data_IF_472210942117
#
_entry.id   IF_472210942117
#
_cell.length_a   1.000
_cell.length_b   1.000
_cell.length_c   1.000
_cell.angle_alpha   90.00
_cell.angle_beta   90.00
_cell.angle_gamma   90.00
#
_symmetry.space_group_name_H-M   'P 1'
#
loop_
_entity.id
_entity.type
_entity.pdbx_description
1 polymer ?
#
# COMPACT_ATOMS: atom_id res chain seq x y z
N UNK A 1 -26.48 10.20 -49.80
CA UNK A 1 -25.68 10.83 -49.03
C UNK A 1 -25.18 9.74 -47.82
N UNK A 2 -26.40 9.68 -46.40
CA UNK A 2 -25.90 8.69 -45.27
C UNK A 2 -25.96 7.07 -45.66
N UNK A 3 -26.85 6.99 -46.75
CA UNK A 3 -26.48 5.63 -47.54
C UNK A 3 -25.18 4.77 -47.62
N UNK A 4 -24.98 5.87 -49.08
CA UNK A 4 -23.68 6.05 -49.43
C UNK A 4 -22.56 5.93 -48.64
N UNK A 5 -22.50 6.60 -47.77
CA UNK A 5 -21.38 6.89 -46.75
C UNK A 5 -21.27 5.56 -45.88
N UNK A 6 -22.26 4.74 -45.17
CA UNK A 6 -22.22 4.04 -43.94
C UNK A 6 -23.11 2.78 -44.45
N UNK A 7 -23.67 2.55 -45.64
CA UNK A 7 -24.26 1.53 -45.95
C UNK A 7 -25.64 1.07 -45.03
N UNK A 8 -26.22 2.01 -44.68
CA UNK A 8 -27.46 1.72 -43.20
C UNK A 8 -28.57 2.30 -44.08
N UNK A 9 -29.40 1.78 -44.24
CA UNK A 9 -30.80 2.00 -44.46
C UNK A 9 -31.53 3.12 -43.24
N UNK A 10 -31.55 3.96 -43.15
CA UNK A 10 -32.48 4.83 -41.98
C UNK A 10 -34.04 5.62 -42.86
N UNK A 11 -34.63 5.08 -42.35
CA UNK A 11 -36.18 5.68 -42.11
C UNK A 11 -36.25 7.43 -42.12
N UNK A 12 -36.85 8.06 -43.59
CA UNK A 12 -36.84 9.23 -43.81
C UNK A 12 -37.42 10.20 -42.55
N UNK A 13 -38.41 9.28 -41.58
CA UNK A 13 -38.86 9.71 -40.51
C UNK A 13 -37.81 10.02 -39.47
N UNK A 14 -36.61 9.39 -39.41
CA UNK A 14 -35.78 9.46 -38.16
C UNK A 14 -34.23 10.92 -38.68
N UNK A 15 -34.53 11.28 -40.22
CA UNK A 15 -34.02 12.35 -40.63
C UNK A 15 -34.63 13.73 -40.18
N UNK A 16 -35.84 13.47 -40.54
CA UNK A 16 -37.22 14.41 -40.43
C UNK A 16 -37.26 14.86 -38.76
N UNK A 17 -36.72 14.10 -37.55
CA UNK A 17 -36.91 13.67 -36.49
C UNK A 17 -35.30 14.70 -35.90
N UNK A 18 -34.98 14.19 -36.41
CA UNK A 18 -32.76 14.86 -36.35
C UNK A 18 -33.33 16.31 -36.72
N UNK A 19 -33.28 16.87 -37.97
CA UNK A 19 -33.58 18.02 -38.50
C UNK A 19 -34.37 18.95 -37.13
N UNK A 20 -35.77 18.23 -37.10
CA UNK A 20 -36.60 18.79 -36.29
C UNK A 20 -36.24 19.50 -34.73
N UNK A 21 -35.45 18.13 -34.08
CA UNK A 21 -34.55 18.43 -33.08
C UNK A 21 -33.26 19.42 -32.99
N UNK A 22 -32.46 19.94 -34.32
CA UNK A 22 -31.74 20.56 -34.42
C UNK A 22 -32.16 21.84 -34.59
N UNK A 23 -33.25 22.16 -35.19
CA UNK A 23 -33.18 23.26 -35.11
C UNK A 23 -34.41 23.77 -33.99
N UNK A 24 -35.02 23.18 -33.23
CA UNK A 24 -36.14 23.29 -31.93
C UNK A 24 -34.96 23.56 -30.38
N UNK A 25 -34.20 23.18 -30.48
CA UNK A 25 -33.19 22.95 -29.31
C UNK A 25 -31.66 22.48 -29.34
N UNK A 26 -31.32 23.05 -30.59
CA UNK A 26 -29.66 23.13 -30.95
C UNK A 26 -29.15 21.85 -31.21
N UNK A 27 -29.97 20.79 -30.83
CA UNK A 27 -28.86 19.12 -30.55
C UNK A 27 -29.38 18.34 -31.33
N UNK A 28 -28.37 16.91 -31.31
CA UNK A 28 -29.10 15.69 -31.72
C UNK A 28 -29.31 14.68 -31.22
N UNK A 29 -28.81 14.79 -29.82
CA UNK A 29 -29.70 13.95 -28.46
C UNK A 29 -30.45 14.48 -28.44
N UNK A 30 -31.50 12.57 -27.81
CA UNK A 30 -32.68 12.70 -26.94
C UNK A 30 -32.26 13.58 -25.89
N UNK A 31 -33.43 14.01 -25.26
CA UNK A 31 -33.86 14.83 -24.14
C UNK A 31 -34.20 12.91 -23.25
N UNK A 32 -33.05 13.31 -22.23
CA UNK A 32 -33.40 11.98 -21.37
C UNK A 32 -34.40 11.83 -20.54
N UNK A 33 -35.30 10.44 -20.38
CA UNK A 33 -36.44 10.57 -20.03
C UNK A 33 -36.20 10.21 -18.09
N UNK A 34 -36.03 11.56 -17.39
CA UNK A 34 -36.04 11.22 -15.84
C UNK A 34 -37.28 10.57 -15.47
N UNK A 35 -36.22 9.55 -15.49
CA UNK A 35 -37.04 8.44 -14.85
C UNK A 35 -36.57 8.45 -13.40
N UNK A 36 -37.82 8.75 -12.17
CA UNK A 36 -37.35 8.68 -11.25
C UNK A 36 -36.70 7.50 -10.28
N UNK A 37 -35.82 7.54 -9.95
CA UNK A 37 -35.31 6.30 -8.72
C UNK A 37 -36.00 6.16 -7.73
N UNK A 38 -37.02 5.39 -7.87
CA UNK A 38 -38.30 5.21 -6.76
C UNK A 38 -37.41 4.64 -5.53
N UNK A 39 -36.73 3.84 -5.56
CA UNK A 39 -35.86 3.14 -4.16
C UNK A 39 -34.46 3.69 -3.39
N UNK A 40 -34.12 4.65 -4.49
CA UNK A 40 -33.21 6.06 -4.26
C UNK A 40 -33.77 7.16 -4.15
N UNK A 41 -34.34 7.02 -3.10
CA UNK A 41 -35.32 8.18 -2.00
C UNK A 41 -33.93 8.81 -1.34
N UNK A 42 -33.92 10.25 -0.87
CA UNK A 42 -32.81 10.76 0.11
C UNK A 42 -33.47 9.95 1.54
N UNK A 43 -34.73 9.60 1.94
CA UNK A 43 -34.65 9.14 3.34
C UNK A 43 -33.76 7.63 3.25
N UNK A 44 -34.00 6.90 2.36
CA UNK A 44 -33.21 5.40 2.10
C UNK A 44 -31.74 5.66 2.50
N UNK A 45 -31.24 6.84 1.57
CA UNK A 45 -30.23 7.03 1.40
C UNK A 45 -29.75 7.91 3.12
N UNK A 46 -30.60 8.66 3.73
CA UNK A 46 -30.11 8.58 4.94
C UNK A 46 -29.98 7.71 5.77
N UNK A 47 -30.74 6.96 5.82
CA UNK A 47 -30.89 5.66 6.56
C UNK A 47 -29.15 4.68 6.47
N UNK A 48 -29.38 4.77 5.36
CA UNK A 48 -28.13 4.18 5.06
C UNK A 48 -26.63 4.75 5.53
N UNK A 49 -26.97 5.76 5.23
CA UNK A 49 -25.37 6.55 6.04
C UNK A 49 -25.41 6.64 7.52
N UNK A 50 -26.73 6.89 8.11
CA UNK A 50 -26.60 6.78 9.28
C UNK A 50 -26.28 5.17 9.83
N UNK A 51 -26.99 4.67 9.25
CA UNK A 51 -26.46 3.11 9.62
C UNK A 51 -24.47 2.53 9.43
N UNK A 52 -24.21 3.32 8.69
CA UNK A 52 -22.53 2.97 8.15
C UNK A 52 -21.97 4.51 9.00
N UNK A 53 -22.48 5.03 9.48
CA UNK A 53 -21.67 6.27 10.31
C UNK A 53 -21.38 5.24 11.98
N UNK A 54 -23.18 4.55 12.60
CA UNK A 54 -22.82 3.58 13.05
C UNK A 54 -22.22 2.63 13.41
N UNK A 55 -22.28 1.93 12.42
CA UNK A 55 -20.95 1.03 12.21
C UNK A 55 -20.63 0.93 10.86
N UNK A 56 -19.02 1.56 10.92
CA UNK A 56 -18.53 1.39 9.55
C UNK A 56 -18.27 -0.08 9.21
N UNK A 57 -18.12 -1.22 10.16
CA UNK A 57 -17.81 -2.30 9.31
C UNK A 57 -18.67 -3.37 9.22
N UNK A 58 -19.88 -2.85 8.70
CA UNK A 58 -21.35 -3.29 8.23
C UNK A 58 -21.40 -3.69 7.26
N UNK A 59 -21.82 -4.84 6.60
CA UNK A 59 -21.49 -5.27 5.87
C UNK A 59 -22.91 -4.94 4.61
N UNK A 60 -22.88 -4.90 3.00
CA UNK A 60 -23.87 -4.17 2.44
C UNK A 60 -24.59 -5.50 2.44
N UNK A 61 -24.66 -6.88 2.62
CA UNK A 61 -25.34 -7.76 2.60
C UNK A 61 -26.33 -7.83 3.62
N UNK A 62 -25.83 -7.16 5.22
CA UNK A 62 -26.66 -6.94 6.19
C UNK A 62 -27.55 -5.62 5.92
N UNK A 63 -26.73 -4.63 5.69
CA UNK A 63 -28.01 -3.32 5.25
C UNK A 63 -28.67 -3.69 4.16
N UNK A 64 -28.59 -4.80 3.37
CA UNK A 64 -29.95 -4.81 2.30
C UNK A 64 -30.97 -5.53 3.19
N UNK A 65 -30.60 -6.84 4.08
CA UNK A 65 -31.56 -7.33 5.03
C UNK A 65 -32.32 -6.53 6.11
N UNK A 66 -31.53 -5.29 6.40
CA UNK A 66 -32.32 -4.49 7.51
C UNK A 66 -32.78 -3.68 6.46
N UNK A 67 -32.70 -3.13 5.56
CA UNK A 67 -33.17 -1.93 4.68
C UNK A 67 -34.33 -2.40 4.04
N UNK A 68 -34.68 -3.57 3.84
CA UNK A 68 -35.49 -4.03 2.62
C UNK A 68 -35.19 -3.57 1.37
N UNK A 69 -33.30 -2.65 0.92
CA UNK A 69 -32.92 -2.58 -0.44
C UNK A 69 -32.21 -3.93 -0.96
N UNK A 70 -32.03 -3.87 -1.86
CA UNK A 70 -31.02 -4.62 -2.90
C UNK A 70 -29.89 -3.95 -2.62
N UNK A 71 -28.61 -5.22 -2.58
CA UNK A 71 -27.09 -4.85 -2.32
C UNK A 71 -27.08 -3.65 -3.80
N UNK A 72 -27.07 -3.90 -4.73
CA UNK A 72 -27.04 -2.88 -5.90
C UNK A 72 -27.29 -1.66 -5.76
N UNK A 73 -28.45 -1.59 -5.18
CA UNK A 73 -28.73 0.18 -4.94
C UNK A 73 -28.06 0.39 -3.90
N UNK A 74 -27.45 -0.38 -2.98
CA UNK A 74 -27.23 0.58 -1.25
C UNK A 74 -25.79 0.66 -2.33
N UNK A 75 -24.84 -0.17 -3.20
CA UNK A 75 -23.76 0.07 -3.56
C UNK A 75 -23.52 1.27 -4.33
N UNK A 76 -24.90 1.42 -5.14
CA UNK A 76 -25.46 2.25 -5.90
C UNK A 76 -25.08 3.62 -5.12
N UNK A 77 -25.72 3.73 -3.73
CA UNK A 77 -25.76 4.99 -2.93
C UNK A 77 -24.42 5.14 -2.56
N UNK A 78 -23.74 4.50 -1.93
CA UNK A 78 -22.34 4.81 -1.42
C UNK A 78 -21.46 5.19 -2.72
N UNK A 79 -21.80 4.81 -3.88
CA UNK A 79 -20.93 5.38 -4.66
C UNK A 79 -20.99 7.00 -4.75
N UNK A 80 -22.10 7.64 -5.21
CA UNK A 80 -22.63 8.38 -5.13
C UNK A 80 -22.36 9.26 -4.16
N UNK A 81 -22.68 9.06 -3.37
CA UNK A 81 -21.31 9.74 -1.31
C UNK A 81 -20.69 9.48 -1.44
N UNK A 82 -19.42 9.25 -2.68
CA UNK A 82 -17.95 8.85 -2.46
C UNK A 82 -17.28 8.32 -1.35
N UNK A 83 -18.35 7.00 -0.55
CA UNK A 83 -17.91 6.28 -0.07
C UNK A 83 -16.87 4.94 -0.87
N UNK A 84 -15.84 4.47 -0.23
CA UNK A 84 -14.96 3.44 -0.69
C UNK A 84 -14.93 2.79 0.17
N UNK A 85 -15.00 1.60 0.34
CA UNK A 85 -14.04 0.00 0.65
C UNK A 85 -12.56 0.64 0.89
N UNK A 86 -12.52 0.92 2.22
CA UNK A 86 -11.04 0.51 2.90
C UNK A 86 -10.76 -0.72 3.19
N UNK A 87 -9.78 -1.07 3.12
CA UNK A 87 -8.81 -2.56 3.87
C UNK A 87 -8.54 -2.02 5.19
N UNK A 88 -9.32 -2.59 6.41
CA UNK A 88 -8.42 -2.46 7.29
C UNK A 88 -6.79 -3.08 7.85
N UNK A 89 -6.09 -1.93 7.17
CA UNK A 89 -4.53 -2.18 7.94
C UNK A 89 -4.63 -2.81 9.21
N UNK A 90 -3.99 -4.19 9.56
CA UNK A 90 -3.88 -4.41 10.89
C UNK A 90 -1.66 -3.69 10.72
N UNK A 91 -2.25 -3.02 11.96
CA UNK A 91 -0.77 -2.48 12.55
C UNK A 91 -0.39 -3.24 13.90
N UNK A 92 0.78 -3.25 14.44
CA UNK A 92 1.32 -3.37 15.98
C UNK A 92 0.46 -2.23 16.66
N UNK A 93 -0.07 -3.06 17.85
CA UNK A 93 -0.23 -2.35 18.82
C UNK A 93 0.72 -1.54 19.38
N UNK A 94 0.51 -0.08 19.55
CA UNK A 94 1.49 0.72 20.08
C UNK A 94 0.76 1.14 21.53
N UNK A 95 1.50 0.94 22.55
CA UNK A 95 1.53 1.45 24.13
C UNK A 95 1.59 2.92 23.67
N UNK A 96 0.90 3.60 24.81
CA UNK A 96 0.90 5.05 25.21
C UNK A 96 2.26 5.28 25.29
N UNK A 97 3.23 5.18 25.73
CA UNK A 97 4.62 5.17 25.75
C UNK A 97 5.37 5.12 24.29
N UNK A 98 4.93 4.73 23.80
CA UNK A 98 5.59 4.59 22.37
C UNK A 98 5.06 5.68 21.44
N UNK A 99 3.85 6.16 21.74
CA UNK A 99 3.28 7.53 21.46
C UNK A 99 4.31 8.66 21.73
N UNK A 100 4.53 8.98 23.16
CA UNK A 100 6.06 9.74 23.43
C UNK A 100 7.20 9.83 22.82
N UNK A 101 7.51 8.19 22.64
CA UNK A 101 8.44 8.48 22.23
C UNK A 101 9.37 8.77 20.67
N UNK A 102 7.82 8.15 19.94
CA UNK A 102 7.67 8.78 18.58
C UNK A 102 7.40 10.44 18.09
N UNK A 103 6.92 11.03 19.60
CA UNK A 103 7.04 12.56 19.19
C UNK A 103 7.94 12.74 19.82
N UNK A 104 8.87 12.56 20.55
CA UNK A 104 10.39 13.02 21.19
C UNK A 104 11.37 12.70 19.92
N UNK A 105 10.92 11.64 19.39
CA UNK A 105 11.93 11.75 18.17
C UNK A 105 11.83 12.28 17.31
N UNK A 106 10.24 12.46 16.43
CA UNK A 106 9.94 13.62 15.36
C UNK A 106 10.39 14.98 16.13
N UNK A 107 10.26 15.36 16.58
CA UNK A 107 10.77 17.01 17.84
C UNK A 107 11.74 17.17 17.22
N UNK A 108 12.87 15.79 17.88
CA UNK A 108 14.06 16.14 17.95
C UNK A 108 14.98 16.27 16.37
N UNK A 109 14.37 15.07 15.93
CA UNK A 109 14.54 15.13 14.22
C UNK A 109 14.44 16.80 13.36
N UNK A 110 13.29 17.23 13.63
CA UNK A 110 12.92 18.23 13.23
C UNK A 110 13.67 19.50 13.60
N UNK A 111 14.81 19.51 14.94
CA UNK A 111 15.42 20.13 15.39
C UNK A 111 16.50 20.07 14.66
N UNK A 112 16.96 18.73 14.22
CA UNK A 112 18.22 18.89 13.83
C UNK A 112 18.34 18.44 11.86
N UNK A 113 16.99 18.64 11.35
CA UNK A 113 16.70 18.62 9.88
C UNK A 113 17.55 19.77 9.65
N UNK A 114 18.83 19.92 9.23
CA UNK A 114 19.56 20.47 7.82
C UNK A 114 18.82 20.65 6.46
N UNK A 115 18.75 20.91 5.22
CA UNK A 115 18.31 20.78 4.31
C UNK A 115 18.49 19.35 3.45
N UNK A 116 20.04 18.72 4.16
CA UNK A 116 20.28 17.52 3.51
C UNK A 116 20.33 16.67 4.71
N UNK A 117 20.26 16.57 5.78
CA UNK A 117 20.34 15.64 6.53
C UNK A 117 20.21 14.28 6.47
N UNK A 118 18.62 14.07 5.93
CA UNK A 118 18.47 12.48 5.34
C UNK A 118 19.87 11.62 4.13
N UNK A 119 20.10 12.50 3.49
CA UNK A 119 21.16 11.93 2.44
C UNK A 119 22.13 11.49 3.35
N UNK A 120 22.77 11.96 4.85
CA UNK A 120 23.56 11.47 5.55
C UNK A 120 23.04 10.29 6.48
N UNK A 121 22.45 9.64 6.02
CA UNK A 121 21.71 8.64 6.98
C UNK A 121 22.06 7.31 6.11
N UNK A 122 23.06 6.32 6.60
CA UNK A 122 22.81 5.06 6.37
C UNK A 122 21.71 4.32 6.89
N UNK A 123 20.46 3.89 5.96
CA UNK A 123 19.32 3.08 6.24
C UNK A 123 19.96 1.88 5.61
N UNK A 124 19.71 1.43 6.88
CA UNK A 124 20.08 -0.36 6.60
C UNK A 124 18.86 -1.36 7.57
N UNK A 125 18.74 -2.19 6.96
CA UNK A 125 17.44 -3.27 7.36
C UNK A 125 17.58 -4.37 6.80
N UNK A 126 17.23 -5.96 7.34
CA UNK A 126 17.36 -7.28 6.55
C UNK A 126 16.03 -7.29 6.24
N UNK A 127 16.29 -8.29 4.88
CA UNK A 127 15.33 -9.02 4.75
C UNK A 127 15.28 -10.53 4.15
N UNK A 128 14.38 -11.11 5.11
CA UNK A 128 14.48 -12.50 5.03
C UNK A 128 13.71 -13.10 3.53
N UNK A 129 14.60 -13.52 2.60
CA UNK A 129 13.78 -14.46 1.17
C UNK A 129 13.58 -16.00 1.80
N UNK A 130 12.15 -16.38 0.84
CA UNK A 130 11.87 -17.95 1.58
C UNK A 130 12.00 -18.58 -0.12
N UNK A 131 12.33 -19.72 -0.51
CA UNK A 131 11.54 -20.44 -1.51
C UNK A 131 10.34 -20.90 -1.16
N UNK A 132 9.52 -21.08 -0.23
CA UNK A 132 8.25 -21.32 -0.15
C UNK A 132 7.37 -20.20 -0.56
N UNK A 133 7.98 -19.17 -1.25
CA UNK A 133 7.61 -18.02 -1.42
C UNK A 133 6.00 -17.69 -1.13
N UNK A 134 6.24 -17.06 0.02
CA UNK A 134 5.04 -16.84 0.68
C UNK A 134 4.49 -15.78 0.34
N UNK A 135 3.24 -16.58 -0.73
CA UNK A 135 3.00 -15.20 -1.71
C UNK A 135 1.87 -14.63 -0.65
N UNK A 136 1.94 -12.88 -1.21
CA UNK A 136 0.79 -12.24 -0.12
C UNK A 136 -0.78 -12.84 -1.10
N UNK A 137 -1.27 -13.51 -0.01
CA UNK A 137 -2.50 -14.51 -0.69
C UNK A 137 -3.57 -12.98 -1.52
N UNK A 138 -3.35 -11.46 -0.69
CA UNK A 138 -3.86 -10.68 -1.76
C UNK A 138 -3.98 -10.63 -3.07
N UNK A 139 -2.05 -10.49 -3.25
CA UNK A 139 -2.03 -10.51 -4.79
C UNK A 139 -2.71 -11.69 -5.59
N UNK A 140 -2.66 -12.77 -4.70
CA UNK A 140 -3.01 -14.06 -5.71
C UNK A 140 -4.78 -13.66 -6.69
N UNK A 141 -4.51 -13.13 -7.24
CA UNK A 141 -6.15 -12.80 -8.14
C UNK A 141 -6.57 -14.29 -9.61
N UNK A 142 -6.95 -15.07 -9.43
CA UNK A 142 -7.31 -15.51 -11.07
C UNK A 142 -8.52 -15.06 -11.28
N UNK A 143 -8.39 -14.46 -12.99
CA UNK A 143 -9.88 -14.93 -13.33
C UNK A 143 -10.61 -15.59 -13.89
N UNK A 144 -11.37 -16.30 -13.49
CA UNK A 144 -11.83 -17.44 -14.45
C UNK A 144 -13.82 -17.78 -14.08
N UNK A 145 -14.25 -17.56 -15.10
CA UNK A 145 -15.92 -17.59 -15.04
C UNK A 145 -16.49 -18.82 -14.44
N UNK A 146 -15.50 -20.04 -13.83
CA UNK A 146 -16.36 -20.66 -12.75
C UNK A 146 -14.80 -20.69 -11.83
N UNK A 147 -14.92 -21.23 -10.98
CA UNK A 147 -14.37 -21.69 -9.57
C UNK A 147 -13.26 -22.51 -10.16
N UNK A 148 -11.76 -22.47 -10.14
CA UNK A 148 -11.22 -23.52 -10.72
C UNK A 148 -10.89 -24.24 -9.60
N UNK A 149 -10.91 -24.18 -8.48
CA UNK A 149 -10.53 -24.84 -7.10
C UNK A 149 -9.13 -24.81 -7.13
N UNK A 150 -8.74 -23.83 -7.54
CA UNK A 150 -6.78 -23.96 -7.51
C UNK A 150 -6.27 -24.38 -6.03
N UNK A 151 -5.52 -24.83 -6.42
CA UNK A 151 -4.63 -25.63 -5.02
C UNK A 151 -3.09 -25.72 -5.35
N UNK A 152 -2.53 -24.86 -5.11
CA UNK A 152 -0.99 -24.54 -5.02
C UNK A 152 -0.25 -25.43 -4.31
N UNK A 153 0.28 -26.66 -4.22
CA UNK A 153 1.66 -27.28 -3.33
C UNK A 153 2.45 -26.09 -2.97
N UNK A 154 2.92 -26.08 -1.25
CA UNK A 154 4.02 -25.58 -1.24
C UNK A 154 5.18 -26.24 -0.53
N UNK A 155 6.24 -26.60 -1.35
CA UNK A 155 7.15 -27.17 -0.59
C UNK A 155 7.29 -27.49 1.21
N UNK A 156 6.94 -27.96 1.77
CA UNK A 156 6.78 -28.02 3.55
C UNK A 156 8.47 -29.26 3.86
N UNK A 157 8.76 -29.40 3.16
CA UNK A 157 9.91 -30.69 3.36
C UNK A 157 11.33 -29.95 3.05
N UNK A 158 11.15 -28.97 2.23
CA UNK A 158 13.00 -28.26 1.33
C UNK A 158 12.29 -26.75 1.34
N UNK A 159 12.46 -26.52 2.85
CA UNK A 159 12.64 -24.95 3.04
C UNK A 159 13.70 -24.47 3.57
N UNK A 160 13.59 -23.43 2.95
CA UNK A 160 15.08 -22.55 3.16
C UNK A 160 14.77 -20.80 2.94
N UNK A 161 15.84 -20.33 3.95
CA UNK A 161 15.05 -19.52 4.32
C UNK A 161 16.77 -18.36 3.75
N UNK A 162 17.30 -17.75 3.37
CA UNK A 162 18.04 -16.69 3.09
C UNK A 162 17.99 -15.15 4.19
N UNK A 163 18.15 -14.83 4.55
CA UNK A 163 18.55 -13.02 4.80
C UNK A 163 19.78 -12.33 4.79
N UNK A 164 19.76 -11.28 4.47
CA UNK A 164 20.21 -10.49 3.49
C UNK A 164 20.46 -8.77 4.33
N UNK A 165 21.01 -8.52 4.29
CA UNK A 165 21.37 -7.37 5.11
C UNK A 165 21.93 -6.14 3.81
N UNK A 166 21.44 -5.08 3.63
CA UNK A 166 21.41 -3.93 2.56
C UNK A 166 21.09 -2.96 3.67
N UNK A 167 21.83 -1.72 2.70
CA UNK A 167 21.86 -0.22 3.63
C UNK A 167 21.70 0.90 2.35
N UNK A 168 21.58 1.68 1.94
CA UNK A 168 21.15 2.73 1.28
C UNK A 168 21.53 3.97 2.19
N UNK A 169 22.76 4.83 1.43
CA UNK A 169 23.09 6.25 1.08
C UNK A 169 23.43 6.80 0.63
N UNK A 170 22.57 8.62 0.39
CA UNK A 170 22.41 8.73 -1.36
C UNK A 170 21.87 7.75 -1.95
N UNK A 171 22.66 7.89 -2.88
CA UNK A 171 22.52 7.19 -4.50
C UNK A 171 23.16 6.08 -4.20
N UNK A 172 23.95 5.78 -3.10
CA UNK A 172 24.62 3.99 -2.86
C UNK A 172 23.66 3.29 -2.20
N UNK A 173 23.88 1.90 -2.83
CA UNK A 173 23.80 0.79 -2.42
C UNK A 173 24.75 0.17 -1.56
N UNK A 174 24.64 -0.47 -0.27
CA UNK A 174 25.78 -0.52 0.26
C UNK A 174 24.91 -2.56 0.61
N UNK A 175 25.97 -3.80 0.19
CA UNK A 175 25.50 -4.39 0.34
C UNK A 175 25.60 -5.22 -0.88
N UNK A 176 24.80 -6.47 -1.15
CA UNK A 176 24.15 -7.29 -0.27
C UNK A 176 25.12 -7.82 0.59
N UNK A 177 24.90 -8.27 2.03
CA UNK A 177 25.93 -9.07 2.93
C UNK A 177 24.86 -10.48 3.19
N UNK A 178 24.90 -11.45 2.96
CA UNK A 178 24.31 -12.68 2.81
C UNK A 178 24.95 -13.19 4.35
N UNK A 179 24.10 -13.33 5.42
CA UNK A 179 23.73 -14.72 6.24
C UNK A 179 23.62 -16.16 6.24
N UNK A 180 24.52 -17.05 6.59
CA UNK A 180 24.69 -18.04 6.47
C UNK A 180 23.57 -18.69 7.04
N UNK A 181 22.68 -17.89 8.83
CA UNK A 181 21.56 -19.10 9.51
C UNK A 181 20.28 -17.21 9.38
N UNK A 182 20.20 -17.74 10.51
CA UNK A 182 19.34 -16.69 11.33
C UNK A 182 20.66 -15.67 12.41
N UNK A 183 19.64 -14.54 11.46
CA UNK A 183 20.43 -13.43 12.59
C UNK A 183 21.14 -13.24 13.66
N UNK A 184 21.98 -13.84 14.60
CA UNK A 184 21.95 -13.45 15.18
C UNK A 184 23.10 -12.54 16.28
N UNK A 185 23.14 -11.91 17.27
CA UNK A 185 23.98 -11.11 17.81
C UNK A 185 25.59 -11.66 17.39
N UNK A 186 25.73 -12.24 17.11
CA UNK A 186 26.94 -12.75 17.11
C UNK A 186 27.54 -12.35 15.56
N UNK A 187 26.76 -12.88 15.02
CA UNK A 187 26.80 -12.44 13.20
C UNK A 187 26.58 -11.30 12.63
N UNK A 188 25.57 -10.07 13.44
CA UNK A 188 25.39 -9.15 12.90
C UNK A 188 26.57 -7.86 13.09
N UNK A 189 27.16 -8.56 14.65
CA UNK A 189 28.33 -7.66 15.09
C UNK A 189 29.28 -7.88 14.25
N UNK A 190 29.50 -9.27 13.97
CA UNK A 190 30.73 -9.70 12.51
C UNK A 190 30.57 -9.15 11.80
N UNK A 191 29.21 -8.83 11.37
CA UNK A 191 29.17 -7.69 9.59
C UNK A 191 29.67 -6.35 9.89
N UNK A 192 29.51 -5.81 11.01
CA UNK A 192 29.55 -4.30 11.29
C UNK A 192 31.14 -4.70 11.30
N UNK A 193 31.77 -5.51 12.25
CA UNK A 193 33.06 -5.26 12.38
C UNK A 193 34.17 -5.03 10.98
N UNK A 194 34.04 -6.93 10.42
CA UNK A 194 34.53 -6.94 9.81
C UNK A 194 33.81 -7.31 8.08
N UNK A 195 32.94 -7.02 7.96
CA UNK A 195 32.25 -7.14 6.30
C UNK A 195 32.31 -5.34 6.15
N UNK A 196 31.02 -4.98 7.21
CA UNK A 196 30.58 -3.83 6.64
C UNK A 196 31.90 -2.69 6.23
N UNK A 197 32.83 -2.17 6.86
CA UNK A 197 33.98 -1.04 6.52
C UNK A 197 34.28 -1.98 4.80
N UNK A 198 34.42 -2.86 4.56
CA UNK A 198 34.86 -3.40 3.00
C UNK A 198 33.41 -2.78 2.08
N UNK A 199 32.23 -3.38 2.52
CA UNK A 199 30.96 -3.07 2.04
C UNK A 199 31.05 -1.06 1.58
N UNK A 200 31.46 -0.64 2.34
CA UNK A 200 31.73 1.14 2.54
C UNK A 200 32.79 1.59 1.42
N UNK A 201 33.93 0.70 1.13
CA UNK A 201 34.82 1.30 0.44
C UNK A 201 34.94 2.00 -1.07
N UNK A 202 33.64 1.90 -1.23
CA UNK A 202 32.82 2.44 -2.75
C UNK A 202 32.73 3.59 -2.36
N UNK A 203 32.41 3.94 -1.14
CA UNK A 203 31.22 5.32 -0.64
C UNK A 203 32.48 6.25 -0.33
N UNK A 204 32.24 7.75 -1.02
CA UNK A 204 33.31 8.67 -0.42
C UNK A 204 33.42 9.01 0.67
N UNK A 205 35.00 8.98 1.05
CA UNK A 205 35.14 9.31 2.25
C UNK A 205 34.35 10.70 3.06
N UNK A 206 34.21 11.45 2.21
CA UNK A 206 33.23 12.93 3.18
C UNK A 206 32.16 12.09 3.27
N UNK A 207 30.88 11.58 2.62
CA UNK A 207 29.91 10.94 3.22
C UNK A 207 30.23 9.93 4.34
N UNK A 208 31.18 9.38 4.27
CA UNK A 208 31.45 8.07 5.33
C UNK A 208 31.96 8.79 6.78
N UNK A 209 32.44 9.88 6.47
CA UNK A 209 33.16 10.96 8.19
C UNK A 209 31.41 11.67 8.47
N UNK A 210 31.00 12.01 7.99
CA UNK A 210 29.33 12.86 8.51
C UNK A 210 28.59 11.59 8.00
N UNK A 211 28.42 10.56 7.90
CA UNK A 211 27.27 9.46 7.55
C UNK A 211 27.07 9.08 9.06
N UNK A 212 25.33 9.04 9.22
CA UNK A 212 24.53 8.57 10.33
C UNK A 212 24.29 7.34 10.70
N UNK A 213 24.74 6.32 11.02
CA UNK A 213 23.75 4.92 10.98
C UNK A 213 23.00 4.30 11.85
N UNK A 214 21.74 4.29 10.62
CA UNK A 214 20.19 3.77 11.39
C UNK A 214 20.01 2.52 10.88
N UNK A 215 19.71 1.63 12.11
CA UNK A 215 19.34 0.45 12.06
C UNK A 215 18.19 0.37 13.04
N UNK A 216 16.92 -0.70 13.32
CA UNK A 216 16.20 -0.93 14.28
C UNK A 216 16.51 -1.08 15.01
N UNK A 217 15.26 -1.37 16.35
CA UNK A 217 15.50 -2.01 17.64
C UNK A 217 15.47 -3.48 17.77
N UNK A 218 15.81 -4.05 16.98
CA UNK A 218 15.42 -5.89 16.78
C UNK A 218 16.44 -6.69 17.51
N UNK A 219 16.65 -7.48 18.56
CA UNK A 219 17.19 -7.56 19.67
C UNK A 219 18.73 -7.97 19.07
N UNK A 220 19.35 -8.61 17.63
CA UNK A 220 20.67 -8.77 17.54
C UNK A 220 21.39 -7.22 17.77
N UNK A 221 20.65 -5.96 16.98
CA UNK A 221 20.99 -4.68 17.33
C UNK A 221 20.83 -4.10 18.33
N UNK A 222 20.57 -4.09 19.64
CA UNK A 222 20.36 -3.86 20.67
C UNK A 222 21.07 -4.54 21.77
N UNK A 223 22.07 -6.12 21.35
CA UNK A 223 22.83 -7.26 22.06
C UNK A 223 23.67 -6.03 22.78
N UNK A 224 24.45 -6.14 23.63
CA UNK A 224 25.71 -5.99 24.48
C UNK A 224 27.17 -5.95 23.63
N UNK A 225 27.24 -6.86 22.98
CA UNK A 225 28.07 -6.70 22.39
C UNK A 225 27.85 -5.89 20.61
N UNK A 226 27.20 -5.76 19.94
CA UNK A 226 26.48 -5.11 19.49
C UNK A 226 26.99 -3.37 19.90
N UNK A 227 26.31 -3.05 21.06
CA UNK A 227 26.24 -1.59 21.84
C UNK A 227 27.98 -2.09 22.03
N UNK A 228 28.39 -2.86 22.60
CA UNK A 228 29.73 -2.03 23.32
C UNK A 228 30.99 -2.41 22.05
N UNK A 229 30.76 -2.82 21.17
CA UNK A 229 31.47 -2.39 19.66
C UNK A 229 31.28 -1.53 19.15
N UNK A 230 29.84 -0.43 18.82
CA UNK A 230 29.62 0.33 18.36
C UNK A 230 30.18 1.73 19.03
N UNK A 231 30.02 1.81 20.87
CA UNK A 231 30.33 2.73 21.54
C UNK A 231 32.11 2.80 21.66
N UNK A 232 32.58 1.60 21.41
CA UNK A 232 34.30 1.73 21.27
C UNK A 232 34.35 2.15 19.73
N UNK A 233 34.14 2.01 18.77
CA UNK A 233 34.20 2.12 17.23
C UNK A 233 33.68 4.19 17.15
N UNK A 234 32.61 4.15 17.38
CA UNK A 234 32.20 5.68 17.28
C UNK A 234 32.04 6.67 18.51
N UNK A 235 32.38 5.84 19.58
CA UNK A 235 32.18 6.72 20.95
C UNK A 235 30.38 6.99 21.57
N UNK A 236 30.21 7.81 22.55
CA UNK A 236 28.82 8.24 22.22
C UNK A 236 28.25 8.88 21.67
N UNK A 237 28.65 8.92 20.76
CA UNK A 237 28.26 10.33 19.66
C UNK A 237 26.78 9.41 19.23
#
# INVERSE_FOLDING_TARGET
>A
MFFERYGIEKSHVTFYNLEKRLCEHGGLCKKSRNKPKLVINENNTVNILAAITLNPQISQRKLAQTSHMSRSSIQRILKQQKYHPHHLILTQELSMADYDHRVTFCEWLQGVMEIDFFCKILFSDEATFMNSGHVNKHNLHYWAVENPYWMRSVPFQHQWSLNVWCGIIEDFVIGPYFFNETVKSESYCDLLKNHLPALLEHVPLHIRREMWFQQDGASPHFAIITRQFLNEKFGNK
#
